data_IF_305390023164
#
_entry.id   IF_305390023164
#
_cell.length_a   1.000
_cell.length_b   1.000
_cell.length_c   1.000
_cell.angle_alpha   90.00
_cell.angle_beta   90.00
_cell.angle_gamma   90.00
#
_symmetry.space_group_name_H-M   'P 1'
#
loop_
_entity.id
_entity.type
_entity.pdbx_description
1 polymer ?
#
# COMPACT_ATOMS: atom_id res chain seq x y z
N UNK A 1 12.00 -35.32 19.48
CA UNK A 1 10.86 -34.03 19.58
C UNK A 1 9.25 -34.54 19.84
N UNK A 2 8.72 -33.91 21.09
CA UNK A 2 7.62 -34.21 21.48
C UNK A 2 6.54 -33.84 20.64
N UNK A 3 5.85 -34.81 19.85
CA UNK A 3 4.45 -34.11 19.00
C UNK A 3 3.49 -33.85 19.63
N UNK A 4 3.05 -32.52 19.77
CA UNK A 4 1.93 -32.36 20.44
C UNK A 4 0.71 -31.89 18.96
N UNK A 5 -0.67 -32.16 19.75
CA UNK A 5 -1.88 -31.80 19.14
C UNK A 5 -2.81 -30.90 19.54
N UNK A 6 -3.00 -30.08 19.00
CA UNK A 6 -3.87 -28.99 19.52
C UNK A 6 -5.16 -29.09 18.53
N UNK A 7 -6.56 -28.85 18.61
CA UNK A 7 -7.80 -29.01 18.12
C UNK A 7 -8.68 -27.58 18.33
N UNK A 8 -9.15 -26.50 17.66
CA UNK A 8 -9.45 -25.79 17.83
C UNK A 8 -10.94 -25.77 17.13
N UNK A 9 -11.41 -25.27 17.46
CA UNK A 9 -13.37 -25.44 17.14
C UNK A 9 -13.60 -24.01 16.43
N UNK A 10 -14.28 -23.96 15.27
CA UNK A 10 -14.55 -23.05 14.46
C UNK A 10 -16.24 -22.80 15.05
N UNK A 11 -17.01 -21.52 14.73
CA UNK A 11 -18.58 -21.60 15.45
C UNK A 11 -19.44 -22.48 14.31
N UNK A 12 -19.35 -22.44 12.89
CA UNK A 12 -19.69 -22.72 11.91
C UNK A 12 -18.79 -23.53 10.58
N UNK A 13 -19.13 -23.98 9.45
CA UNK A 13 -18.82 -24.46 8.29
C UNK A 13 -18.44 -23.58 7.69
N UNK A 14 -19.15 -22.65 7.72
CA UNK A 14 -18.42 -21.07 6.79
C UNK A 14 -17.11 -20.36 7.23
N UNK A 15 -17.00 -20.70 9.06
CA UNK A 15 -16.09 -20.03 9.52
C UNK A 15 -14.69 -20.83 9.03
N UNK A 16 -14.84 -22.41 8.75
CA UNK A 16 -14.08 -23.09 8.54
C UNK A 16 -13.95 -23.32 7.16
N UNK A 17 -14.69 -22.84 6.52
CA UNK A 17 -14.66 -22.75 4.89
C UNK A 17 -13.75 -21.51 4.48
N UNK A 18 -14.14 -20.44 5.30
CA UNK A 18 -13.11 -19.12 5.05
C UNK A 18 -11.47 -19.39 5.50
N UNK A 19 -11.60 -19.69 6.43
CA UNK A 19 -10.25 -20.25 7.03
C UNK A 19 -9.21 -21.14 5.87
N UNK A 20 -9.95 -22.61 5.65
CA UNK A 20 -9.22 -23.20 4.70
C UNK A 20 -9.11 -22.95 3.10
N UNK A 21 -9.85 -21.56 2.53
CA UNK A 21 -9.76 -21.15 1.60
C UNK A 21 -10.21 -21.95 0.50
N UNK A 22 -10.53 -21.43 -0.76
CA UNK A 22 -10.82 -21.83 -1.84
C UNK A 22 -9.77 -23.27 -1.94
N UNK A 23 -10.11 -24.07 -2.27
CA UNK A 23 -9.37 -25.62 -2.55
C UNK A 23 -7.78 -25.84 -1.26
N UNK A 24 -8.79 -25.77 -0.19
CA UNK A 24 -7.97 -25.18 0.91
C UNK A 24 -6.53 -25.06 0.52
N UNK A 25 -6.33 -23.99 -0.03
CA UNK A 25 -5.20 -23.03 -0.34
C UNK A 25 -4.37 -22.66 1.01
N UNK A 26 -5.56 -21.87 1.87
CA UNK A 26 -4.40 -20.96 2.91
C UNK A 26 -4.38 -22.04 4.18
N UNK A 27 -5.33 -23.42 4.08
CA UNK A 27 -4.77 -24.92 4.87
C UNK A 27 -3.52 -24.98 4.22
N UNK A 28 -2.73 -25.02 3.56
CA UNK A 28 -1.71 -25.70 2.52
C UNK A 28 -0.68 -24.76 3.01
N UNK A 29 -0.78 -22.79 2.41
CA UNK A 29 -0.09 -22.29 3.05
C UNK A 29 0.15 -22.13 4.83
N UNK A 30 -0.42 -22.86 5.85
CA UNK A 30 -0.46 -22.62 6.81
C UNK A 30 0.55 -24.02 7.64
N UNK A 31 0.15 -24.56 6.80
CA UNK A 31 1.24 -26.26 6.51
C UNK A 31 2.57 -25.68 6.48
N UNK A 32 3.06 -25.62 5.40
CA UNK A 32 4.45 -25.25 4.77
C UNK A 32 4.94 -23.70 5.83
N UNK A 33 3.98 -22.88 6.24
CA UNK A 33 5.00 -22.06 7.09
C UNK A 33 4.89 -22.45 8.19
N UNK A 34 4.56 -23.26 9.19
CA UNK A 34 4.73 -23.37 10.71
C UNK A 34 4.98 -25.27 10.26
N UNK A 35 5.21 -25.90 9.36
CA UNK A 35 5.70 -27.14 10.11
C UNK A 35 5.11 -28.33 10.02
N UNK A 36 3.42 -27.98 9.92
CA UNK A 36 2.52 -28.80 10.90
C UNK A 36 1.83 -29.65 10.18
N UNK A 37 1.25 -30.88 10.41
CA UNK A 37 0.33 -31.67 9.93
C UNK A 37 -0.88 -30.89 10.06
N UNK A 38 -1.81 -29.80 9.45
CA UNK A 38 -3.07 -29.61 9.73
C UNK A 38 -4.12 -30.10 9.33
N UNK A 39 -5.22 -30.67 9.37
CA UNK A 39 -6.39 -31.81 9.20
C UNK A 39 -8.11 -31.08 9.50
N UNK A 40 -8.45 -30.65 8.99
CA UNK A 40 -10.09 -30.11 9.13
C UNK A 40 -10.60 -31.53 9.19
N UNK A 41 -11.58 -31.35 10.03
CA UNK A 41 -12.79 -32.43 10.20
C UNK A 41 -14.16 -31.71 10.56
N UNK A 42 -15.35 -31.14 9.66
CA UNK A 42 -15.99 -30.26 9.70
C UNK A 42 -15.80 -29.42 10.36
N UNK A 43 -16.25 -28.54 11.63
CA UNK A 43 -15.76 -27.66 12.41
C UNK A 43 -14.55 -27.68 12.95
N UNK A 44 -13.86 -28.55 13.35
CA UNK A 44 -12.51 -28.76 13.95
C UNK A 44 -11.07 -28.70 13.34
N UNK A 45 -10.73 -28.05 13.69
CA UNK A 45 -9.15 -28.26 12.74
C UNK A 45 -8.03 -28.48 13.87
N UNK A 46 -7.22 -29.86 13.53
CA UNK A 46 -6.55 -30.53 14.55
C UNK A 46 -5.10 -30.17 13.79
N UNK A 47 -4.14 -29.55 14.60
CA UNK A 47 -2.89 -28.95 14.04
C UNK A 47 -2.33 -29.69 15.08
N UNK A 48 -0.98 -30.97 13.90
CA UNK A 48 -0.62 -31.74 14.85
C UNK A 48 1.61 -31.24 14.56
N UNK A 49 2.71 -31.35 15.21
CA UNK A 49 3.56 -31.09 14.98
C UNK A 49 4.94 -30.95 16.46
N UNK A 50 5.56 -30.32 16.47
CA UNK A 50 6.75 -29.43 17.20
C UNK A 50 5.44 -28.06 18.27
N UNK A 51 5.83 -28.65 19.59
CA UNK A 51 4.77 -27.76 20.30
C UNK A 51 5.05 -26.08 20.13
N UNK A 52 6.24 -25.48 19.94
CA UNK A 52 6.34 -24.08 19.54
C UNK A 52 5.51 -23.44 18.23
N UNK A 53 5.86 -25.15 17.15
CA UNK A 53 4.87 -24.91 15.67
C UNK A 53 3.70 -24.76 16.03
N UNK A 54 2.91 -25.68 16.84
CA UNK A 54 1.41 -25.63 16.95
C UNK A 54 1.25 -24.51 17.78
N UNK A 55 1.60 -23.64 18.84
CA UNK A 55 1.35 -22.99 19.91
C UNK A 55 1.42 -21.74 18.63
N UNK A 56 2.45 -21.56 17.69
CA UNK A 56 2.17 -20.40 16.80
C UNK A 56 0.89 -20.37 15.96
N UNK A 57 1.12 -21.72 15.40
CA UNK A 57 -0.15 -22.23 14.57
C UNK A 57 -1.45 -21.67 15.31
N UNK A 58 -2.28 -21.78 15.95
CA UNK A 58 -2.75 -21.83 17.36
C UNK A 58 -3.08 -19.97 17.26
N UNK A 59 -2.21 -19.56 17.58
CA UNK A 59 -2.30 -17.77 18.12
C UNK A 59 -2.76 -17.45 16.04
N UNK A 60 -2.45 -17.95 15.01
CA UNK A 60 -1.97 -17.37 14.01
C UNK A 60 -3.72 -17.58 13.57
N UNK A 61 -4.31 -18.76 13.91
CA UNK A 61 -5.79 -19.23 13.29
C UNK A 61 -6.98 -18.52 13.96
N UNK A 62 -6.25 -18.18 15.59
CA UNK A 62 -7.19 -17.31 16.67
C UNK A 62 -7.56 -15.74 15.79
N UNK A 63 -6.46 -15.12 15.30
CA UNK A 63 -6.13 -14.02 14.89
C UNK A 63 -6.93 -13.97 13.78
N UNK A 64 -6.66 -15.10 12.66
CA UNK A 64 -7.18 -15.15 11.26
C UNK A 64 -9.13 -14.91 11.50
N UNK A 65 -9.24 -15.49 12.65
CA UNK A 65 -10.84 -16.09 13.30
C UNK A 65 -11.48 -14.54 13.13
N UNK A 66 -10.37 -13.92 14.17
CA UNK A 66 -11.08 -12.80 14.82
C UNK A 66 -11.13 -11.83 13.20
N UNK A 67 -9.90 -11.38 12.80
CA UNK A 67 -10.49 -10.67 11.61
C UNK A 67 -11.98 -11.22 10.52
N UNK A 68 -11.73 -12.49 9.98
CA UNK A 68 -12.83 -13.12 9.01
C UNK A 68 -14.12 -12.34 9.69
N UNK A 69 -14.10 -12.67 11.25
CA UNK A 69 -15.34 -11.98 11.83
C UNK A 69 -15.54 -10.71 12.06
N UNK A 70 -14.52 -9.97 11.52
CA UNK A 70 -14.98 -8.96 10.85
C UNK A 70 -15.56 -8.23 9.94
N UNK A 71 -15.95 -9.23 8.89
CA UNK A 71 -16.47 -9.28 7.67
C UNK A 71 -15.39 -8.79 6.29
N UNK A 72 -13.67 -9.21 7.36
CA UNK A 72 -12.47 -9.22 6.26
C UNK A 72 -12.17 -11.03 5.01
N UNK A 73 -11.53 -10.91 4.22
CA UNK A 73 -11.68 -11.67 3.37
C UNK A 73 -10.41 -12.30 3.85
N UNK A 74 -9.36 -13.58 4.04
CA UNK A 74 -8.86 -14.46 4.15
C UNK A 74 -7.90 -14.53 3.05
N UNK A 75 -6.47 -14.15 2.98
CA UNK A 75 -5.46 -14.37 1.64
C UNK A 75 -4.52 -15.46 1.81
N UNK A 76 -3.38 -15.68 1.51
CA UNK A 76 -2.62 -15.98 1.70
C UNK A 76 -1.27 -15.04 2.42
N UNK A 77 -1.58 -13.68 1.77
CA UNK A 77 -0.52 -12.63 2.19
C UNK A 77 -1.50 -12.43 3.63
N UNK A 78 -2.38 -12.40 4.15
CA UNK A 78 -2.55 -12.48 5.83
C UNK A 78 -2.08 -13.79 6.61
N UNK A 79 -2.07 -15.02 5.80
CA UNK A 79 -1.73 -16.16 6.61
C UNK A 79 -0.18 -15.64 6.97
N UNK A 80 0.40 -15.67 5.95
CA UNK A 80 2.23 -15.87 5.65
C UNK A 80 2.34 -14.17 6.28
N UNK A 81 1.95 -13.12 6.33
CA UNK A 81 2.23 -11.87 7.44
C UNK A 81 2.07 -12.34 8.26
N UNK A 82 1.30 -12.59 9.01
CA UNK A 82 0.17 -13.21 10.21
C UNK A 82 1.36 -13.96 10.61
N UNK A 83 2.05 -14.93 10.26
CA UNK A 83 3.25 -16.18 10.33
C UNK A 83 3.99 -15.67 11.20
N UNK A 84 4.66 -14.65 9.95
CA UNK A 84 6.24 -13.95 10.54
C UNK A 84 5.73 -12.89 11.91
N UNK A 85 4.93 -12.18 11.96
CA UNK A 85 4.27 -11.43 13.16
C UNK A 85 4.24 -12.20 14.28
N UNK A 86 3.85 -13.24 14.41
CA UNK A 86 3.35 -14.03 15.49
C UNK A 86 4.48 -15.09 15.62
N UNK A 87 5.76 -15.55 14.76
CA UNK A 87 6.82 -15.97 15.06
C UNK A 87 7.93 -14.67 15.73
N UNK A 88 8.11 -13.82 15.57
CA UNK A 88 8.63 -12.61 16.21
C UNK A 88 7.80 -12.07 17.27
N UNK A 89 7.02 -13.14 17.99
CA UNK A 89 6.19 -12.44 18.91
C UNK A 89 5.62 -11.15 18.99
N UNK A 90 5.05 -10.44 17.92
CA UNK A 90 4.25 -9.37 17.96
C UNK A 90 2.90 -9.74 17.47
N UNK A 91 2.08 -10.34 18.46
CA UNK A 91 0.40 -11.15 18.14
C UNK A 91 0.00 -9.24 18.50
N UNK A 92 0.42 -8.88 18.92
CA UNK A 92 -0.59 -7.44 19.48
C UNK A 92 -0.36 -6.44 18.15
N UNK A 93 0.84 -6.30 17.31
CA UNK A 93 0.15 -5.79 16.25
C UNK A 93 -0.26 -6.61 15.39
N UNK A 94 -0.10 -7.71 14.97
CA UNK A 94 -0.93 -8.19 14.24
C UNK A 94 -2.34 -8.05 14.29
N UNK A 95 -3.00 -8.26 16.09
CA UNK A 95 -4.56 -8.00 16.71
C UNK A 95 -4.64 -6.41 15.69
N UNK A 96 -3.79 -5.18 16.31
CA UNK A 96 -3.99 -3.82 16.15
C UNK A 96 -4.45 -3.83 14.44
N UNK A 97 -3.28 -4.22 14.02
CA UNK A 97 -3.78 -4.49 11.94
C UNK A 97 -4.79 -4.98 11.74
N UNK A 98 -5.76 -6.27 12.46
CA UNK A 98 -6.40 -6.13 11.48
C UNK A 98 -7.95 -5.55 12.34
N UNK A 99 -7.78 -5.17 13.17
CA UNK A 99 -9.15 -4.29 13.89
C UNK A 99 -9.41 -2.66 13.38
N UNK A 100 -8.12 -2.47 12.51
CA UNK A 100 -8.69 -1.03 12.07
C UNK A 100 -9.16 -0.77 10.53
N UNK A 101 -9.99 -0.37 10.83
CA UNK A 101 -10.79 0.29 9.35
C UNK A 101 -10.47 1.31 9.40
N UNK A 102 -9.90 1.31 7.99
CA UNK A 102 -9.57 3.10 6.96
C UNK A 102 -10.75 3.58 6.45
N UNK A 103 -11.96 3.00 5.76
CA UNK A 103 -12.45 3.45 4.94
C UNK A 103 -13.29 2.24 4.44
N UNK A 104 -14.53 2.15 4.17
CA UNK A 104 -15.59 1.41 3.32
C UNK A 104 -15.72 1.83 2.07
N UNK A 105 -15.35 1.42 0.92
CA UNK A 105 -15.66 1.47 -0.61
C UNK A 105 -16.89 1.55 -0.86
N UNK A 106 -17.33 2.46 -2.15
CA UNK A 106 -18.33 2.08 -2.65
C UNK A 106 -19.27 1.14 -2.89
N UNK A 107 -18.60 -0.70 -3.08
CA UNK A 107 -18.39 -1.49 -3.04
C UNK A 107 -19.09 -2.57 -1.81
N UNK A 108 -18.70 -1.59 -0.54
CA UNK A 108 -19.07 -2.15 0.75
C UNK A 108 -18.00 -2.87 1.14
N UNK A 109 -16.30 -2.83 0.45
CA UNK A 109 -15.17 -3.20 0.65
C UNK A 109 -14.23 -2.80 1.71
N UNK A 110 -14.36 -3.36 2.92
CA UNK A 110 -13.35 -2.39 3.47
C UNK A 110 -12.03 -2.00 3.92
N UNK A 111 -11.52 -1.29 3.39
CA UNK A 111 -10.06 -0.67 3.18
C UNK A 111 -8.99 -1.05 4.56
N UNK A 112 -7.65 -1.67 4.81
CA UNK A 112 -7.41 -1.51 6.24
C UNK A 112 -5.95 -1.76 5.46
N UNK A 113 -4.84 -1.55 6.62
CA UNK A 113 -3.58 -1.24 6.73
C UNK A 113 -3.51 -3.24 6.31
N UNK A 114 -2.44 -2.92 5.91
CA UNK A 114 -2.10 -5.12 5.47
C UNK A 114 -0.57 -5.24 6.05
N UNK A 115 0.06 -4.25 6.26
CA UNK A 115 1.77 -4.61 6.60
C UNK A 115 1.78 -3.09 7.91
N UNK A 116 3.00 -3.78 8.83
CA UNK A 116 3.34 -2.44 10.22
C UNK A 116 3.51 -1.69 9.28
N UNK A 117 4.37 -1.70 8.40
CA UNK A 117 4.56 -0.41 7.24
C UNK A 117 3.60 0.63 6.87
N UNK A 118 3.06 0.29 6.52
CA UNK A 118 1.37 0.44 5.95
C UNK A 118 0.66 1.16 7.33
N UNK A 119 0.94 0.38 8.20
CA UNK A 119 0.37 1.06 9.79
C UNK A 119 0.97 2.04 10.07
N UNK A 120 2.39 2.24 10.05
CA UNK A 120 3.15 3.81 10.14
C UNK A 120 2.98 4.85 9.27
N UNK A 121 3.11 4.60 7.97
CA UNK A 121 2.91 5.47 6.87
C UNK A 121 1.04 6.21 7.10
N UNK A 122 0.32 5.42 7.11
CA UNK A 122 -1.18 6.04 7.98
C UNK A 122 -0.93 7.02 9.00
N UNK A 123 -0.11 6.17 10.08
CA UNK A 123 0.23 7.05 11.12
C UNK A 123 0.69 8.08 11.44
N UNK A 124 1.78 8.53 10.35
CA UNK A 124 2.36 9.40 9.85
C UNK A 124 1.53 10.90 8.89
N UNK A 125 1.12 10.02 8.67
CA UNK A 125 0.00 10.49 7.27
C UNK A 125 -0.46 11.95 8.25
N UNK A 126 -1.43 10.51 9.39
CA UNK A 126 -2.30 11.38 10.02
C UNK A 126 -2.23 12.86 10.98
N UNK A 127 -0.20 12.79 11.59
CA UNK A 127 0.40 13.33 12.57
C UNK A 127 0.92 14.89 11.75
N UNK A 128 1.23 14.60 10.52
CA UNK A 128 2.43 15.53 10.27
C UNK A 128 1.62 16.01 8.80
N UNK A 129 1.78 17.58 8.54
CA UNK A 129 1.12 18.25 7.93
C UNK A 129 2.03 18.06 6.42
N UNK A 130 3.09 17.49 6.28
CA UNK A 130 3.85 16.70 4.99
C UNK A 130 4.40 15.44 5.36
N UNK A 131 4.03 14.76 4.37
CA UNK A 131 4.71 13.05 4.58
C UNK A 131 4.97 12.93 3.24
N UNK A 132 6.27 12.00 3.53
CA UNK A 132 7.06 11.48 2.19
C UNK A 132 6.98 10.04 2.66
N UNK A 133 5.84 8.98 1.74
CA UNK A 133 6.04 7.81 1.71
C UNK A 133 6.81 7.47 0.47
N UNK A 134 7.72 6.58 0.87
CA UNK A 134 9.20 5.89 0.10
C UNK A 134 8.85 4.98 0.40
N UNK A 135 9.67 3.74 -0.91
CA UNK A 135 9.24 2.17 -1.01
C UNK A 135 9.58 2.05 -2.63
N UNK A 136 9.64 0.59 -2.26
CA UNK A 136 9.24 -0.70 -3.46
C UNK A 136 7.75 -0.02 -4.46
N UNK A 137 7.55 -0.58 -5.63
CA UNK A 137 6.23 -0.83 -6.22
C UNK A 137 5.18 -1.51 -5.76
N UNK A 138 4.20 -1.73 -5.65
CA UNK A 138 3.34 -2.65 -4.88
C UNK A 138 3.03 -2.74 -3.60
N UNK A 139 3.82 -1.66 -2.48
CA UNK A 139 3.74 -1.48 -1.67
C UNK A 139 2.18 -0.48 -0.61
N UNK A 140 1.60 -0.09 -2.07
CA UNK A 140 0.53 0.34 -1.76
C UNK A 140 0.26 1.94 -1.03
N UNK A 141 1.51 2.35 -1.44
CA UNK A 141 2.01 3.94 -1.22
C UNK A 141 0.76 5.22 -1.34
N UNK A 142 0.41 5.07 -3.00
CA UNK A 142 -0.54 5.81 -4.23
C UNK A 142 -1.97 5.90 -3.29
N UNK A 143 -2.09 4.47 -3.45
CA UNK A 143 -3.64 4.02 -3.05
C UNK A 143 -4.01 4.40 -1.26
N UNK A 144 -3.66 4.07 -0.39
CA UNK A 144 -2.84 4.53 0.60
C UNK A 144 -3.12 5.86 0.56
N UNK A 145 -2.29 6.77 0.36
CA UNK A 145 -2.45 8.05 0.63
C UNK A 145 -3.73 8.69 -0.15
N UNK A 146 -4.47 8.39 -1.31
CA UNK A 146 -6.12 8.47 -1.76
C UNK A 146 -6.88 7.89 -0.66
N UNK A 147 -7.06 6.83 -0.49
CA UNK A 147 -7.70 6.27 0.77
C UNK A 147 -7.72 7.78 1.59
N UNK A 148 -6.64 7.91 2.26
CA UNK A 148 -7.14 8.95 3.34
C UNK A 148 -7.12 10.03 3.26
N UNK A 149 -6.75 10.70 1.53
CA UNK A 149 -7.41 11.73 1.07
C UNK A 149 -8.96 12.08 0.90
N UNK A 150 -9.78 10.31 0.75
CA UNK A 150 -10.83 10.16 0.75
C UNK A 150 -11.96 10.04 1.97
N UNK A 151 -11.35 9.92 2.76
CA UNK A 151 -11.77 9.87 4.50
C UNK A 151 -11.27 10.81 4.99
N UNK A 152 -10.18 12.12 4.73
CA UNK A 152 -10.38 13.42 5.34
C UNK A 152 -11.37 14.15 4.41
N UNK A 153 -12.03 14.44 3.34
CA UNK A 153 -13.01 14.90 2.74
C UNK A 153 -14.22 14.54 3.15
N UNK A 154 -14.70 13.00 3.34
CA UNK A 154 -15.76 12.26 3.80
C UNK A 154 -16.18 12.74 5.31
N UNK A 155 -14.62 13.15 5.99
CA UNK A 155 -14.66 13.37 7.40
C UNK A 155 -14.98 15.44 7.54
N UNK A 156 -15.26 15.79 6.44
CA UNK A 156 -14.81 17.52 6.51
C UNK A 156 -13.54 18.01 7.18
N UNK A 157 -12.42 17.05 6.97
CA UNK A 157 -10.62 18.01 7.56
C UNK A 157 -10.34 18.57 6.36
N UNK A 158 -10.85 18.47 5.14
CA UNK A 158 -10.36 19.14 4.27
C UNK A 158 -11.81 19.27 3.19
N UNK A 159 -11.72 20.44 2.00
CA UNK A 159 -12.51 20.82 1.20
C UNK A 159 -12.24 20.05 -0.05
N UNK A 160 -11.42 19.84 -0.27
CA UNK A 160 -11.19 19.15 -1.83
C UNK A 160 -9.84 18.49 -1.46
N UNK A 161 -9.53 17.47 -2.80
CA UNK A 161 -8.55 16.39 -3.08
C UNK A 161 -7.45 17.14 -3.99
N UNK A 162 -6.46 17.45 -4.19
CA UNK A 162 -5.98 17.96 -5.40
C UNK A 162 -4.60 16.64 -5.55
N UNK A 163 -4.52 15.80 -6.82
CA UNK A 163 -3.53 14.98 -7.38
C UNK A 163 -3.05 15.39 -8.02
N UNK A 164 -1.51 15.32 -8.38
CA UNK A 164 -0.83 15.38 -8.98
C UNK A 164 0.44 14.68 -9.33
N UNK A 165 0.93 14.67 -10.75
CA UNK A 165 1.68 13.57 -10.43
C UNK A 165 3.33 14.27 -11.68
N UNK A 166 3.93 14.16 -11.73
CA UNK A 166 4.93 14.56 -12.55
C UNK A 166 5.12 14.29 -14.17
N UNK A 167 4.69 15.05 -14.78
CA UNK A 167 4.77 14.83 -16.55
C UNK A 167 6.16 14.07 -16.79
N UNK A 168 6.61 12.75 -16.67
CA UNK A 168 8.17 12.51 -17.54
C UNK A 168 7.83 11.53 -18.96
N UNK A 169 8.69 12.25 -19.30
CA UNK A 169 8.58 11.08 -21.20
C UNK A 169 9.64 10.22 -20.36
N UNK A 170 9.34 8.81 -19.99
CA UNK A 170 9.54 7.36 -20.00
C UNK A 170 10.05 7.43 -21.24
N UNK A 171 11.10 7.53 -22.12
CA UNK A 171 11.77 7.48 -23.56
C UNK A 171 10.36 7.67 -24.75
N UNK A 172 9.43 8.44 -24.22
CA UNK A 172 8.58 8.84 -25.60
C UNK A 172 8.42 10.22 -25.42
N UNK A 173 8.58 10.94 -26.32
CA UNK A 173 8.88 12.32 -25.99
C UNK A 173 7.51 12.92 -26.41
N UNK A 174 6.63 13.43 -25.50
CA UNK A 174 5.25 13.86 -25.30
C UNK A 174 5.02 14.32 -26.90
N UNK A 175 5.54 14.69 -27.24
CA UNK A 175 5.57 15.39 -28.87
C UNK A 175 4.98 14.44 -29.81
N UNK A 176 4.86 13.67 -29.35
CA UNK A 176 4.73 12.53 -30.58
C UNK A 176 3.03 11.54 -30.34
N UNK A 177 2.35 11.85 -29.40
CA UNK A 177 1.42 11.54 -29.03
C UNK A 177 0.07 12.79 -29.41
N UNK A 178 -0.86 12.36 -30.39
CA UNK A 178 -2.19 13.14 -31.02
C UNK A 178 -2.56 13.90 -29.87
N UNK A 179 -3.11 15.05 -29.59
CA UNK A 179 -4.22 16.08 -28.90
C UNK A 179 -3.58 16.96 -27.93
N UNK A 180 -3.95 17.45 -27.74
CA UNK A 180 -3.66 18.70 -26.20
C UNK A 180 -3.03 17.96 -25.38
N UNK A 181 -2.63 18.87 -24.97
CA UNK A 181 -1.70 18.64 -23.50
C UNK A 181 -2.38 17.97 -22.48
N UNK A 182 -3.40 18.35 -22.34
CA UNK A 182 -4.25 17.39 -21.29
C UNK A 182 -4.84 15.60 -21.97
N UNK A 183 -4.76 15.58 -23.33
CA UNK A 183 -4.84 14.51 -23.32
C UNK A 183 -3.98 13.43 -23.67
N UNK A 184 -2.51 14.19 -23.80
CA UNK A 184 -1.27 13.85 -23.94
C UNK A 184 -0.53 12.79 -22.43
N UNK A 185 -0.93 13.95 -21.11
CA UNK A 185 -1.02 13.74 -19.72
C UNK A 185 -1.66 12.57 -19.28
N UNK A 186 -3.21 12.47 -19.90
CA UNK A 186 -4.15 11.76 -19.25
C UNK A 186 -3.73 10.02 -18.92
N UNK A 187 -2.44 9.52 -19.80
CA UNK A 187 -2.30 7.75 -19.69
C UNK A 187 -1.98 8.31 -18.02
N UNK A 188 -0.72 9.29 -17.93
CA UNK A 188 0.39 8.68 -16.44
C UNK A 188 -0.67 9.46 -15.69
N UNK A 189 -1.85 10.05 -15.55
CA UNK A 189 -2.57 9.79 -14.59
C UNK A 189 -3.36 9.11 -13.52
N UNK A 190 -4.36 7.89 -14.73
CA UNK A 190 -4.66 6.81 -15.21
C UNK A 190 -4.66 6.05 -13.30
N UNK A 191 -3.94 5.40 -13.01
CA UNK A 191 -3.47 4.91 -11.90
C UNK A 191 -4.34 5.65 -10.68
N UNK A 192 -4.52 6.73 -11.09
CA UNK A 192 -4.96 8.09 -9.98
C UNK A 192 -6.42 8.15 -9.79
N UNK A 193 -6.87 7.99 -10.97
CA UNK A 193 -8.14 8.18 -11.14
C UNK A 193 -8.77 6.65 -11.09
N UNK A 194 -8.22 5.55 -11.22
CA UNK A 194 -8.01 3.94 -11.21
C UNK A 194 -8.41 4.22 -9.67
N UNK A 195 -7.49 4.34 -8.66
CA UNK A 195 -8.01 4.84 -7.37
C UNK A 195 -8.79 5.01 -6.36
N UNK A 196 -9.20 5.85 -6.99
CA UNK A 196 -10.41 7.25 -6.61
C UNK A 196 -11.57 6.18 -7.09
N UNK A 197 -11.30 5.67 -8.16
CA UNK A 197 -13.22 4.75 -8.87
C UNK A 197 -13.37 3.71 -8.39
N UNK A 198 -11.67 2.71 -7.71
CA UNK A 198 -12.07 1.76 -6.77
C UNK A 198 -12.34 1.90 -5.24
N UNK A 199 -12.43 3.28 -4.68
CA UNK A 199 -12.93 4.01 -3.40
C UNK A 199 -14.38 4.50 -3.53
N UNK A 200 -14.49 5.48 -4.86
CA UNK A 200 -15.51 6.10 -4.63
C UNK A 200 -17.00 5.40 -5.45
N UNK A 201 -16.65 4.58 -6.18
CA UNK A 201 -17.23 4.25 -7.31
C UNK A 201 -17.25 4.94 -8.57
N UNK A 202 -17.96 4.27 -9.72
CA UNK A 202 -17.78 5.50 -10.45
C UNK A 202 -19.40 6.60 -10.73
N UNK A 203 -20.24 6.15 -10.10
CA UNK A 203 -21.42 7.55 -9.76
C UNK A 203 -20.53 8.57 -8.72
N UNK A 204 -20.02 7.79 -7.70
CA UNK A 204 -19.56 8.95 -6.64
C UNK A 204 -18.55 9.91 -7.15
N UNK A 205 -17.55 9.17 -7.94
CA UNK A 205 -15.94 9.51 -8.66
C UNK A 205 -16.87 10.69 -9.43
N UNK A 206 -17.90 10.79 -10.56
CA UNK A 206 -17.82 11.61 -11.45
C UNK A 206 -18.43 12.92 -10.52
N UNK A 207 -19.81 12.87 -9.65
CA UNK A 207 -19.80 13.78 -8.95
C UNK A 207 -19.13 14.60 -7.97
N UNK A 208 -18.00 13.75 -7.60
CA UNK A 208 -16.63 14.89 -7.06
C UNK A 208 -16.19 15.71 -7.85
N UNK A 209 -15.78 15.19 -9.18
CA UNK A 209 -15.35 15.88 -10.15
C UNK A 209 -16.19 17.09 -10.64
N UNK A 210 -17.63 16.70 -11.06
CA UNK A 210 -18.15 17.65 -11.42
C UNK A 210 -18.38 18.83 -10.32
N UNK A 211 -18.68 18.50 -8.78
CA UNK A 211 -18.15 19.52 -8.18
C UNK A 211 -17.20 20.63 -7.50
N UNK A 212 -16.26 19.36 -8.52
CA UNK A 212 -14.57 20.35 -7.85
C UNK A 212 -14.08 20.07 -6.57
N UNK A 213 -14.64 18.52 -6.16
CA UNK A 213 -14.35 18.40 -4.66
C UNK A 213 -12.72 17.35 -4.32
N UNK A 214 -12.59 16.71 -6.24
CA UNK A 214 -11.17 16.45 -6.72
C UNK A 214 -10.82 17.17 -8.07
N UNK A 215 -9.38 17.50 -8.05
CA UNK A 215 -9.05 17.73 -8.97
C UNK A 215 -7.59 16.98 -9.27
N UNK A 216 -7.18 16.77 -10.30
CA UNK A 216 -6.32 15.35 -10.92
C UNK A 216 -5.35 16.65 -12.43
N UNK A 217 -4.24 16.72 -11.81
CA UNK A 217 -3.52 17.61 -12.56
C UNK A 217 -2.48 17.83 -12.84
N UNK A 218 -1.61 17.71 -13.89
CA UNK A 218 0.06 17.61 -13.92
C UNK A 218 0.67 18.79 -12.81
N UNK A 219 1.91 18.15 -12.15
CA UNK A 219 2.46 19.22 -11.64
C UNK A 219 2.97 20.30 -11.76
N UNK A 220 3.24 20.98 -13.07
CA UNK A 220 3.04 22.23 -13.34
C UNK A 220 2.00 23.23 -12.90
N UNK A 221 0.47 22.38 -13.46
CA UNK A 221 -0.70 23.33 -13.10
C UNK A 221 -0.07 23.84 -11.39
N UNK A 222 0.50 23.05 -10.65
CA UNK A 222 0.02 23.47 -8.96
C UNK A 222 1.22 24.78 -9.05
N UNK A 223 1.95 25.19 -9.70
CA UNK A 223 3.03 26.33 -9.74
C UNK A 223 2.00 27.63 -9.64
N UNK A 224 2.41 28.54 -8.89
CA UNK A 224 1.86 30.07 -8.27
C UNK A 224 1.17 29.84 -7.90
N UNK A 225 0.33 28.55 -7.15
CA UNK A 225 -1.32 28.22 -6.75
C UNK A 225 -0.58 28.02 -4.72
N UNK A 226 -1.82 28.54 -3.87
CA UNK A 226 -1.36 28.38 -2.26
C UNK A 226 -2.48 27.39 -2.30
N UNK A 227 -2.28 25.90 -2.04
CA UNK A 227 -3.46 25.16 -1.75
C UNK A 227 -4.03 24.83 -0.06
N UNK A 228 -5.01 25.85 -0.07
CA UNK A 228 -5.87 25.64 1.14
C UNK A 228 -6.72 24.56 1.55
N UNK A 229 -7.24 24.27 3.19
CA UNK A 229 -7.80 23.51 3.04
C UNK A 229 -7.91 22.05 2.04
N UNK A 230 -6.84 21.62 1.46
CA UNK A 230 -6.64 20.63 0.42
C UNK A 230 -5.82 19.26 1.45
N UNK A 231 -6.20 18.16 0.57
CA UNK A 231 -5.36 17.18 0.53
C UNK A 231 -4.95 16.64 -0.26
N UNK A 232 -3.19 17.03 -0.43
CA UNK A 232 -2.64 17.20 -1.96
C UNK A 232 -1.84 15.46 -1.75
N UNK A 233 -1.88 15.16 -2.91
CA UNK A 233 -0.88 13.97 -3.47
C UNK A 233 -0.03 14.42 -4.76
N UNK A 234 1.04 14.15 -4.11
CA UNK A 234 2.10 14.04 -5.22
C UNK A 234 2.95 12.58 -5.32
N UNK A 235 2.61 12.13 -6.51
CA UNK A 235 2.56 10.53 -7.15
C UNK A 235 4.13 10.82 -7.59
N UNK A 236 4.47 9.22 -7.67
CA UNK A 236 5.95 9.33 -8.63
C UNK A 236 6.74 10.50 -8.55
N UNK A 237 7.09 11.29 -7.30
CA UNK A 237 8.46 12.07 -6.67
C UNK A 237 8.99 11.92 -7.18
N UNK A 238 10.12 10.23 -7.30
CA UNK A 238 11.01 10.44 -7.56
C UNK A 238 11.55 11.06 -8.81
N UNK A 239 10.44 11.25 -9.85
CA UNK A 239 11.00 11.91 -11.60
C UNK A 239 10.55 13.35 -11.16
N UNK A 240 10.61 13.92 -10.32
CA UNK A 240 11.07 15.25 -9.94
C UNK A 240 12.45 15.70 -9.74
N UNK A 241 12.40 16.79 -10.22
CA UNK A 241 13.97 17.82 -10.28
C UNK A 241 13.66 18.37 -8.75
N UNK A 242 14.99 18.58 -7.93
CA UNK A 242 15.00 19.83 -6.52
C UNK A 242 14.55 20.42 -6.66
N UNK A 243 14.29 21.34 -7.78
CA UNK A 243 13.19 22.96 -7.99
C UNK A 243 12.28 22.44 -8.18
N UNK A 244 11.56 21.16 -8.67
CA UNK A 244 10.31 20.78 -8.79
C UNK A 244 9.47 20.65 -7.56
N UNK A 245 9.75 19.85 -6.98
CA UNK A 245 10.35 19.63 -5.42
C UNK A 245 9.68 20.12 -4.34
N UNK A 246 11.05 21.11 -4.17
CA UNK A 246 10.52 22.60 -3.50
C UNK A 246 9.68 23.40 -3.55
N UNK A 247 9.24 23.76 -5.24
CA UNK A 247 8.04 24.27 -5.87
C UNK A 247 7.02 24.36 -4.92
N UNK A 248 6.59 22.77 -5.18
CA UNK A 248 5.43 21.77 -4.53
C UNK A 248 5.52 21.74 -3.34
N UNK A 249 6.58 21.31 -2.32
CA UNK A 249 6.16 21.60 -1.29
C UNK A 249 5.61 23.07 -0.44
N UNK A 250 6.29 23.88 -1.01
CA UNK A 250 6.04 25.18 -0.78
C UNK A 250 4.61 25.96 -1.48
N UNK A 251 4.02 25.02 -2.08
CA UNK A 251 2.20 24.93 -2.42
C UNK A 251 1.46 24.73 -0.66
N UNK A 252 1.72 24.10 0.08
CA UNK A 252 0.59 23.80 1.38
C UNK A 252 0.58 25.40 1.75
N UNK A 253 -0.86 24.89 1.75
CA UNK A 253 -1.55 26.21 2.60
C UNK A 253 -2.15 25.77 4.02
N UNK A 254 -2.79 26.99 4.27
CA UNK A 254 -3.25 26.30 6.15
C UNK A 254 -4.17 25.21 5.53
N UNK A 255 -4.51 24.67 7.01
CA UNK A 255 -5.59 23.69 6.97
C UNK A 255 -5.38 22.06 5.94
N UNK A 256 -4.20 22.48 5.02
CA UNK A 256 -3.76 21.23 4.17
C UNK A 256 -2.84 20.13 4.70
N UNK A 257 -3.21 19.15 4.38
CA UNK A 257 -2.20 18.02 4.11
C UNK A 257 -1.56 17.54 2.89
N UNK A 258 -0.22 17.13 2.89
CA UNK A 258 0.08 16.93 1.69
C UNK A 258 0.70 15.93 1.94
N UNK A 259 0.60 14.42 0.91
CA UNK A 259 1.66 13.46 0.91
C UNK A 259 2.45 13.39 -0.61
N UNK A 260 3.53 12.90 -0.43
CA UNK A 260 4.56 12.78 -1.78
C UNK A 260 4.86 11.15 -1.80
N UNK A 261 4.56 10.35 -2.55
CA UNK A 261 4.75 9.15 -3.00
C UNK A 261 5.87 8.65 -3.78
N UNK A 262 6.78 7.76 -3.81
CA UNK A 262 7.79 7.93 -5.01
C UNK A 262 8.15 6.03 -4.60
N UNK A 263 9.30 5.89 -5.52
CA UNK A 263 10.42 4.88 -5.74
C UNK A 263 11.77 5.81 -5.45
N UNK A 264 12.42 5.25 -4.61
CA UNK A 264 13.85 5.62 -4.65
C UNK A 264 14.58 5.45 -5.90
N UNK A 265 14.47 3.74 -5.90
CA UNK A 265 14.84 2.93 -7.20
C UNK A 265 14.53 3.30 -8.45
N UNK A 266 13.49 3.76 -9.04
CA UNK A 266 12.85 3.51 -10.14
C UNK A 266 12.50 4.80 -10.64
N UNK A 267 14.17 5.84 -11.19
CA UNK A 267 14.13 7.26 -11.79
C UNK A 267 14.41 7.28 -13.16
N UNK A 268 13.39 7.72 -13.65
CA UNK A 268 13.55 7.97 -15.40
C UNK A 268 13.43 9.01 -15.91
N UNK A 269 14.10 9.74 -14.53
CA UNK A 269 14.77 11.46 -14.59
C UNK A 269 16.28 11.17 -16.09
N UNK A 270 16.65 12.38 -16.73
CA UNK A 270 17.73 12.01 -17.49
C UNK A 270 18.92 11.84 -16.88
N UNK A 271 19.90 11.47 -17.27
CA UNK A 271 21.46 10.51 -16.57
C UNK A 271 22.12 12.57 -16.07
N UNK A 272 22.64 12.03 -15.04
CA UNK A 272 23.29 13.53 -14.46
C UNK A 272 22.12 14.01 -13.75
N UNK A 273 20.91 13.98 -13.74
CA UNK A 273 19.53 14.51 -12.60
C UNK A 273 19.45 14.04 -11.63
N UNK A 274 19.60 14.54 -10.12
CA UNK A 274 19.30 14.18 -9.17
C UNK A 274 17.72 14.49 -8.81
N UNK A 275 17.09 12.92 -8.03
CA UNK A 275 15.92 12.81 -7.91
C UNK A 275 15.64 13.89 -6.94
N UNK A 276 14.64 15.12 -6.87
CA UNK A 276 13.95 15.79 -5.42
C UNK A 276 13.68 15.09 -4.73
N UNK A 277 12.64 13.74 -4.65
CA UNK A 277 11.91 13.16 -3.32
C UNK A 277 13.62 12.70 -3.14
N UNK A 278 14.67 11.84 -3.21
CA UNK A 278 15.56 11.79 -2.79
C UNK A 278 16.61 12.76 -2.29
N UNK A 279 16.43 14.02 -2.47
CA UNK A 279 16.86 15.15 -1.69
C UNK A 279 15.90 15.73 -0.71
N UNK A 280 14.80 15.98 -1.13
CA UNK A 280 13.74 15.99 -0.10
C UNK A 280 13.42 15.22 1.28
N UNK A 281 14.00 13.54 0.74
CA UNK A 281 14.07 12.82 2.43
C UNK A 281 15.24 13.00 3.11
N UNK A 282 16.30 13.44 2.65
CA UNK A 282 17.72 13.75 3.25
C UNK A 282 17.55 15.29 3.81
N UNK A 283 17.03 16.13 3.26
CA UNK A 283 16.80 17.41 3.77
C UNK A 283 15.93 17.66 4.83
N UNK A 284 14.73 17.36 4.68
CA UNK A 284 13.87 17.50 5.68
C UNK A 284 13.64 16.54 7.08
N UNK A 285 14.77 15.66 7.28
CA UNK A 285 14.94 14.72 8.02
C UNK A 285 14.81 15.21 9.94
N UNK A 286 13.94 15.76 10.15
CA UNK A 286 13.97 15.86 11.59
C UNK A 286 12.96 17.34 11.71
N UNK A 287 12.83 17.74 10.36
CA UNK A 287 11.63 19.05 10.11
C UNK A 287 10.28 18.59 10.88
N UNK A 288 9.63 19.82 11.87
CA UNK A 288 9.02 19.55 12.72
C UNK A 288 7.48 19.36 11.81
N UNK A 289 6.71 18.94 12.07
CA UNK A 289 5.48 18.65 10.89
C UNK A 289 5.97 17.84 9.58
N UNK A 290 7.16 17.73 9.32
CA UNK A 290 7.43 16.51 8.22
C UNK A 290 7.60 15.05 8.99
N UNK A 291 6.84 13.72 8.29
CA UNK A 291 6.77 12.64 8.49
C UNK A 291 7.79 11.97 7.59
N UNK A 292 8.51 10.96 7.86
CA UNK A 292 9.23 9.89 6.39
C UNK A 292 8.96 8.78 6.66
N UNK A 293 8.70 7.96 5.37
CA UNK A 293 7.87 6.56 5.82
C UNK A 293 9.00 6.05 5.04
N UNK A 294 9.82 4.95 5.17
CA UNK A 294 10.31 4.30 3.98
C UNK A 294 9.52 2.79 4.25
N UNK A 295 8.67 2.26 3.22
CA UNK A 295 8.15 1.08 3.01
C UNK A 295 9.33 -0.25 2.57
N UNK A 296 9.35 -1.29 3.21
CA UNK A 296 10.16 -2.37 2.52
C UNK A 296 9.72 -3.25 1.44
N UNK A 297 10.59 -4.63 0.94
CA UNK A 297 10.08 -5.39 0.42
C UNK A 297 8.95 -6.00 0.85
N UNK A 298 9.37 -6.61 2.22
CA UNK A 298 7.84 -7.10 3.34
C UNK A 298 6.59 -5.96 3.02
N UNK A 299 6.60 -5.20 2.62
CA UNK A 299 5.41 -4.72 2.81
C UNK A 299 4.60 -4.39 1.44
N UNK A 300 5.39 -5.23 0.15
CA UNK A 300 4.70 -5.73 -1.04
C UNK A 300 4.00 -6.52 -0.81
N UNK A 301 2.33 -6.08 -1.48
CA UNK A 301 1.15 -6.81 -1.32
C UNK A 301 0.86 -6.84 -3.17
N UNK A 302 1.06 -8.19 -3.44
CA UNK A 302 1.02 -8.63 -5.29
C UNK A 302 0.55 -9.93 -5.15
N UNK A 303 0.03 -10.36 -5.73
CA UNK A 303 -0.28 -11.65 -6.68
C UNK A 303 0.96 -12.43 -6.66
N UNK A 304 0.57 -13.74 -6.22
CA UNK A 304 1.71 -14.76 -5.84
C UNK A 304 2.65 -14.69 -7.47
N UNK A 305 2.17 -14.88 -8.50
CA UNK A 305 2.44 -15.33 -9.72
C UNK A 305 3.39 -13.94 -10.13
N UNK A 306 2.67 -13.12 -9.92
CA UNK A 306 3.68 -11.56 -9.85
C UNK A 306 4.85 -11.42 -9.27
N UNK A 307 4.58 -11.55 -7.64
CA UNK A 307 5.94 -11.76 -6.78
C UNK A 307 6.76 -12.90 -7.53
N UNK A 308 6.51 -13.92 -7.98
CA UNK A 308 7.89 -14.90 -8.29
C UNK A 308 8.02 -14.87 -9.62
N UNK A 309 7.35 -13.68 -10.71
CA UNK A 309 7.73 -13.43 -12.22
C UNK A 309 9.15 -12.20 -11.51
N UNK A 310 8.70 -11.64 -11.06
CA UNK A 310 10.04 -10.35 -10.11
C UNK A 310 11.23 -11.30 -10.11
N UNK A 311 10.55 -11.78 -8.65
CA UNK A 311 12.48 -12.52 -8.44
C UNK A 311 12.66 -13.02 -9.71
N UNK A 312 12.02 -14.20 -10.42
CA UNK A 312 12.82 -14.87 -11.69
C UNK A 312 13.72 -13.37 -12.65
N UNK A 313 12.87 -12.52 -12.69
CA UNK A 313 13.85 -11.41 -13.64
C UNK A 313 15.28 -10.87 -12.88
N UNK A 314 14.65 -10.56 -11.30
CA UNK A 314 15.54 -10.36 -10.54
C UNK A 314 17.03 -11.10 -10.01
N UNK A 315 16.53 -12.47 -10.57
CA UNK A 315 17.45 -13.38 -10.80
C UNK A 315 18.57 -13.33 -11.67
N UNK A 316 18.02 -13.17 -13.10
CA UNK A 316 18.26 -13.42 -14.36
C UNK A 316 18.91 -12.13 -14.31
N UNK A 317 18.88 -10.76 -14.20
CA UNK A 317 19.75 -9.66 -14.25
C UNK A 317 20.73 -9.78 -13.25
N UNK A 318 20.37 -9.91 -12.20
CA UNK A 318 21.99 -9.99 -11.32
C UNK A 318 23.03 -11.25 -11.88
N UNK A 319 22.84 -12.53 -12.50
CA UNK A 319 23.36 -13.21 -13.32
C UNK A 319 24.18 -12.62 -14.54
N UNK A 320 23.05 -11.86 -15.23
CA UNK A 320 24.21 -10.43 -16.43
C UNK A 320 24.81 -9.95 -16.35
N UNK A 321 24.96 -9.45 -15.27
CA UNK A 321 25.72 -8.29 -14.19
C UNK A 321 26.99 -8.97 -13.69
N UNK A 322 27.40 -9.67 -13.51
CA UNK A 322 28.41 -10.81 -13.34
C UNK A 322 29.04 -11.29 -14.46
N UNK A 323 28.42 -11.38 -15.32
CA UNK A 323 29.38 -12.10 -16.46
C UNK A 323 29.62 -10.89 -17.54
N UNK A 324 29.62 -9.45 -16.92
CA UNK A 324 29.82 -8.28 -17.65
C UNK A 324 30.89 -7.66 -16.80
N UNK A 325 31.41 -8.49 -15.80
CA UNK A 325 32.12 -7.66 -14.78
C UNK A 325 33.81 -8.12 -15.45
N UNK A 326 33.73 -8.97 -16.02
CA UNK A 326 35.16 -10.05 -16.12
C UNK A 326 35.84 -9.76 -17.10
#
# INVERSE_FOLDING_TARGET
MQETTETIEFRDMHEAAALLGERDTLLQCMQEVFSCRIVSRGTALAVTGAEEDVAAARVLVQELLFYHRQGAKLTTHEVNYGAQLVRAGRVEDLHALFAEVLLVTAKGKEVRAKTLGQRDYLAKIRRNAVTLGVGPAGTGKTYLAVVMAVAALRNREVSRIILTRPAVEAGEHLGFLPGDLTEKINPYLRPLYDALQDILGAEGYQKMMSRQLIEVAPLAYIRGRTLEDSFIILDEAQNTTGAQMKMFLTRLGFGSRMVVTGDLEQVDLPRGTASGLRQACQILKGVRGVGIVRLEPVDIIRHEVVTRIVEAYGAWEKKRGQKHGD
#
